data_IF_741824604644
#
_entry.id   IF_741824604644
#
_cell.length_a   1.000
_cell.length_b   1.000
_cell.length_c   1.000
_cell.angle_alpha   90.00
_cell.angle_beta   90.00
_cell.angle_gamma   90.00
#
_symmetry.space_group_name_H-M   'P 1'
#
loop_
_entity.id
_entity.type
_entity.pdbx_description
1 polymer ?
#
# COMPACT_ATOMS: atom_id res chain seq x y z
N UNK A 1 44.83 91.96 -15.44
CA UNK A 1 45.18 90.91 -14.80
C UNK A 1 44.13 89.83 -14.56
N UNK A 2 44.13 89.09 -14.59
CA UNK A 2 43.52 87.61 -14.89
C UNK A 2 42.29 86.95 -14.64
N UNK A 3 41.30 86.68 -15.33
CA UNK A 3 39.86 86.19 -15.12
C UNK A 3 39.90 84.62 -14.76
N UNK A 4 39.49 84.54 -13.73
CA UNK A 4 39.56 82.81 -13.26
C UNK A 4 38.11 82.66 -13.32
N UNK A 5 37.98 82.28 -14.36
CA UNK A 5 37.06 80.92 -15.09
C UNK A 5 37.38 79.59 -14.03
N UNK A 6 36.22 79.40 -12.74
CA UNK A 6 36.19 78.41 -12.05
C UNK A 6 35.57 77.62 -13.02
N UNK A 7 36.36 76.28 -13.88
CA UNK A 7 36.10 75.05 -14.94
C UNK A 7 35.01 74.32 -13.80
N UNK A 8 33.98 74.11 -13.95
CA UNK A 8 33.31 73.49 -12.67
C UNK A 8 33.53 71.81 -13.83
N UNK A 9 34.15 70.72 -12.66
CA UNK A 9 34.73 70.09 -13.04
C UNK A 9 33.58 68.83 -13.23
N UNK A 10 33.61 67.66 -14.21
CA UNK A 10 32.89 66.99 -14.89
C UNK A 10 32.43 66.00 -13.62
N UNK A 11 31.18 65.83 -13.54
CA UNK A 11 30.79 65.07 -12.74
C UNK A 11 30.91 63.88 -12.90
N UNK A 12 32.08 63.15 -12.22
CA UNK A 12 31.98 61.50 -12.32
C UNK A 12 30.48 61.31 -12.61
N UNK A 13 30.17 61.01 -13.34
CA UNK A 13 28.96 59.76 -13.08
C UNK A 13 29.11 58.56 -12.47
N UNK A 14 28.79 58.47 -11.19
CA UNK A 14 28.48 57.35 -10.35
C UNK A 14 27.85 56.23 -11.33
N UNK A 15 28.84 55.00 -10.91
CA UNK A 15 28.26 53.50 -11.70
C UNK A 15 27.05 53.43 -11.65
N UNK A 16 26.34 53.38 -13.12
CA UNK A 16 24.65 53.07 -12.73
C UNK A 16 24.75 51.52 -12.46
N UNK A 17 24.32 51.69 -11.42
CA UNK A 17 23.85 50.06 -10.53
C UNK A 17 22.75 49.89 -11.49
N UNK A 18 22.78 49.10 -12.70
CA UNK A 18 21.76 49.04 -13.84
C UNK A 18 20.40 48.10 -13.15
N UNK A 19 20.39 47.95 -11.62
CA UNK A 19 19.08 47.03 -11.47
C UNK A 19 19.05 45.86 -11.91
N UNK A 20 19.76 45.36 -12.75
CA UNK A 20 20.18 43.93 -13.28
C UNK A 20 20.47 42.85 -12.19
N UNK A 21 20.59 41.52 -12.05
CA UNK A 21 21.12 40.87 -10.54
C UNK A 21 22.37 40.57 -11.36
N UNK A 22 23.35 40.31 -10.16
CA UNK A 22 24.60 40.48 -9.96
C UNK A 22 25.03 38.51 -10.65
N UNK A 23 26.38 38.96 -10.95
CA UNK A 23 26.38 36.74 -11.91
C UNK A 23 26.46 36.22 -10.01
N UNK A 24 26.27 36.85 -8.94
CA UNK A 24 26.07 35.57 -7.56
C UNK A 24 24.75 35.51 -7.56
N UNK A 25 24.45 36.71 -7.93
CA UNK A 25 22.54 36.43 -7.88
C UNK A 25 21.82 35.35 -8.63
N UNK A 26 22.46 35.56 -9.88
CA UNK A 26 21.97 34.66 -10.68
C UNK A 26 22.50 33.32 -10.47
N UNK A 27 23.49 33.20 -9.92
CA UNK A 27 23.46 31.78 -9.43
C UNK A 27 22.83 30.91 -8.35
N UNK A 28 22.48 32.13 -7.74
CA UNK A 28 21.65 32.10 -6.10
C UNK A 28 20.29 31.68 -6.55
N UNK A 29 19.72 32.53 -7.63
CA UNK A 29 18.11 32.29 -8.17
C UNK A 29 18.18 30.51 -8.86
N UNK A 30 19.49 30.46 -9.48
CA UNK A 30 19.33 28.58 -10.39
C UNK A 30 19.31 28.14 -9.03
N UNK A 31 20.46 28.32 -8.22
CA UNK A 31 20.32 26.91 -6.98
C UNK A 31 19.30 27.07 -6.67
N UNK A 32 18.17 28.41 -6.13
CA UNK A 32 17.36 28.02 -5.48
C UNK A 32 15.87 27.34 -6.74
N UNK A 33 16.06 27.81 -7.82
CA UNK A 33 15.49 27.08 -8.90
C UNK A 33 15.67 25.34 -8.79
N UNK A 34 17.12 24.94 -8.82
CA UNK A 34 17.51 23.75 -8.79
C UNK A 34 16.44 22.99 -7.74
N UNK A 35 16.81 23.28 -6.11
CA UNK A 35 16.02 22.86 -5.11
C UNK A 35 14.81 23.13 -4.63
N UNK A 36 13.82 23.85 -5.15
CA UNK A 36 12.50 23.82 -5.42
C UNK A 36 11.98 22.38 -6.43
N UNK A 37 13.04 22.30 -7.68
CA UNK A 37 12.69 20.65 -8.37
C UNK A 37 12.95 19.95 -7.99
N UNK A 38 14.24 19.94 -7.09
CA UNK A 38 14.33 18.35 -5.83
C UNK A 38 13.32 18.29 -5.61
N UNK A 39 12.82 19.17 -4.37
CA UNK A 39 12.10 19.16 -3.40
C UNK A 39 10.92 18.51 -4.14
N UNK A 40 9.85 18.98 -5.41
CA UNK A 40 8.88 19.14 -5.78
C UNK A 40 9.13 17.32 -6.58
N UNK A 41 10.05 17.01 -6.66
CA UNK A 41 10.56 15.89 -7.63
C UNK A 41 10.59 14.33 -6.14
N UNK A 42 11.05 14.73 -5.09
CA UNK A 42 11.50 13.82 -3.88
C UNK A 42 9.40 13.96 -3.39
N UNK A 43 9.21 14.80 -3.08
CA UNK A 43 7.33 14.85 -3.30
C UNK A 43 6.70 13.90 -3.95
N UNK A 44 7.04 13.71 -5.35
CA UNK A 44 5.99 12.92 -6.10
C UNK A 44 6.72 11.49 -6.46
N UNK A 45 8.04 11.26 -5.33
CA UNK A 45 8.39 10.01 -5.16
C UNK A 45 7.84 9.32 -4.12
N UNK A 46 7.55 10.41 -3.17
CA UNK A 46 7.04 9.83 -1.71
C UNK A 46 5.53 9.58 -1.99
N UNK A 47 4.73 10.58 -2.55
CA UNK A 47 3.41 10.21 -3.30
C UNK A 47 3.12 9.11 -3.51
N UNK A 48 3.85 8.89 -4.69
CA UNK A 48 4.03 7.26 -5.46
C UNK A 48 4.14 6.03 -4.59
N UNK A 49 4.72 5.94 -3.81
CA UNK A 49 5.30 4.81 -2.83
C UNK A 49 4.08 5.04 -1.65
N UNK A 50 3.19 6.11 -1.49
CA UNK A 50 2.38 6.15 -0.13
C UNK A 50 1.01 5.33 -1.38
N UNK A 51 0.84 5.38 -1.99
CA UNK A 51 0.04 5.44 -3.56
C UNK A 51 -0.27 4.11 -3.19
N UNK A 52 0.94 2.96 -3.29
CA UNK A 52 1.17 1.71 -3.43
C UNK A 52 0.80 1.29 -1.96
N UNK A 53 1.05 1.63 -1.03
CA UNK A 53 0.38 1.45 0.13
C UNK A 53 -1.10 1.28 -0.08
N UNK A 54 -1.75 2.36 -0.36
CA UNK A 54 -2.93 2.58 -0.12
C UNK A 54 -3.98 1.62 -1.19
N UNK A 55 -3.23 1.26 -2.40
CA UNK A 55 -3.99 0.50 -3.39
C UNK A 55 -3.67 -0.86 -2.64
N UNK A 56 -2.60 -1.39 -1.80
CA UNK A 56 -2.58 -2.96 -1.37
C UNK A 56 -3.61 -2.53 0.15
N UNK A 57 -4.04 -2.09 0.42
CA UNK A 57 -5.05 -1.69 1.82
C UNK A 57 -5.82 -2.02 0.56
N UNK A 58 -6.63 -1.28 0.51
CA UNK A 58 -7.79 -1.25 -1.00
C UNK A 58 -8.05 -2.60 -1.21
N UNK A 59 -6.76 -3.56 -2.33
CA UNK A 59 -6.75 -5.21 -2.59
C UNK A 59 -7.07 -5.88 -1.20
N UNK A 60 -6.83 -5.44 -0.11
CA UNK A 60 -7.36 -6.53 0.96
C UNK A 60 -8.36 -5.80 1.32
N UNK A 61 -9.15 -4.90 1.64
CA UNK A 61 -10.71 -4.25 2.09
C UNK A 61 -11.73 -5.19 0.82
N UNK A 62 -11.12 -5.08 -0.43
CA UNK A 62 -11.62 -5.85 -1.88
C UNK A 62 -11.81 -7.25 -1.45
N UNK A 63 -10.66 -8.10 -0.88
CA UNK A 63 -10.35 -9.32 -0.25
C UNK A 63 -11.95 -9.65 0.17
N UNK A 64 -11.47 -8.69 1.87
CA UNK A 64 -12.35 -8.81 3.29
C UNK A 64 -13.92 -8.43 2.56
N UNK A 65 -14.41 -7.82 2.02
CA UNK A 65 -16.19 -7.13 1.63
C UNK A 65 -16.16 -8.39 1.03
N UNK A 66 -15.66 -8.98 -0.48
CA UNK A 66 -16.10 -10.34 -0.54
C UNK A 66 -16.56 -11.18 -0.02
N UNK A 67 -15.25 -11.45 0.78
CA UNK A 67 -15.91 -12.95 1.42
C UNK A 67 -16.87 -12.28 2.68
N UNK A 68 -17.02 -11.19 3.39
CA UNK A 68 -17.94 -11.08 4.07
C UNK A 68 -19.41 -11.25 3.31
N UNK A 69 -19.80 -10.80 2.37
CA UNK A 69 -20.93 -11.15 1.31
C UNK A 69 -21.34 -11.85 0.95
N UNK A 70 -20.10 -12.57 0.93
CA UNK A 70 -20.40 -14.00 0.91
C UNK A 70 -20.34 -15.52 1.88
N UNK A 71 -20.04 -14.82 3.13
CA UNK A 71 -19.89 -15.48 4.08
C UNK A 71 -21.28 -16.52 4.90
N UNK A 72 -22.32 -16.00 4.53
CA UNK A 72 -23.93 -16.95 4.75
C UNK A 72 -23.63 -17.48 3.93
N UNK A 73 -24.04 -17.06 2.22
CA UNK A 73 -24.23 -17.81 0.97
C UNK A 73 -23.59 -18.95 0.76
N UNK A 74 -22.15 -19.18 0.83
CA UNK A 74 -21.68 -20.37 1.07
C UNK A 74 -22.46 -21.39 1.58
N UNK A 75 -23.00 -21.11 2.61
CA UNK A 75 -24.01 -22.10 3.30
C UNK A 75 -25.43 -22.72 2.57
N UNK A 76 -25.73 -21.75 1.52
CA UNK A 76 -27.05 -22.16 0.61
C UNK A 76 -26.21 -23.18 -0.73
N UNK A 77 -27.31 -23.88 -0.87
CA UNK A 77 -27.30 -25.22 -1.96
C UNK A 77 -27.00 -24.41 -3.00
N UNK A 78 -26.09 -24.80 -3.80
CA UNK A 78 -26.10 -24.02 -5.45
C UNK A 78 -25.02 -22.55 -5.37
N UNK A 79 -23.70 -22.43 -4.12
CA UNK A 79 -23.34 -21.32 -4.14
C UNK A 79 -22.46 -21.22 -5.09
N UNK A 80 -21.77 -20.13 -5.90
CA UNK A 80 -21.24 -19.91 -7.48
C UNK A 80 -19.85 -20.33 -7.13
N UNK A 81 -19.03 -20.42 -6.19
CA UNK A 81 -17.88 -21.07 -6.03
C UNK A 81 -17.56 -22.58 -5.09
N UNK A 82 -17.96 -23.06 -5.55
CA UNK A 82 -18.09 -24.60 -5.38
C UNK A 82 -16.68 -25.06 -4.09
N UNK A 83 -15.90 -25.14 -4.41
CA UNK A 83 -14.64 -24.98 -3.35
C UNK A 83 -14.67 -24.30 -2.20
N UNK A 84 -15.77 -23.33 -2.30
CA UNK A 84 -15.67 -22.47 -0.99
C UNK A 84 -17.31 -22.70 -0.19
N UNK A 85 -17.89 -23.50 -0.71
CA UNK A 85 -19.13 -23.69 0.00
C UNK A 85 -18.82 -24.92 1.10
N UNK A 86 -19.69 -24.79 2.26
CA UNK A 86 -19.74 -25.25 3.43
C UNK A 86 -20.39 -26.26 2.60
N UNK A 87 -20.04 -27.70 3.41
CA UNK A 87 -20.19 -28.81 3.36
C UNK A 87 -20.18 -29.43 4.17
N UNK A 88 -21.60 -30.53 4.97
CA UNK A 88 -21.02 -31.44 5.97
C UNK A 88 -20.76 -32.55 5.72
N UNK A 89 -20.42 -33.08 4.09
CA UNK A 89 -20.60 -34.49 3.57
C UNK A 89 -19.11 -34.63 3.50
N UNK A 90 -18.61 -33.64 2.67
CA UNK A 90 -17.48 -33.06 1.32
C UNK A 90 -15.95 -31.88 2.10
N UNK A 91 -15.28 -32.71 2.34
CA UNK A 91 -13.94 -32.10 2.95
C UNK A 91 -13.61 -30.59 2.15
N UNK A 92 -13.95 -29.46 2.23
CA UNK A 92 -13.57 -28.65 1.35
C UNK A 92 -12.03 -28.30 1.98
N UNK A 93 -10.97 -27.86 1.06
CA UNK A 93 -9.52 -26.77 1.29
C UNK A 93 -9.82 -25.44 1.02
N UNK A 94 -8.98 -24.94 1.86
CA UNK A 94 -8.70 -23.03 1.59
C UNK A 94 -7.92 -23.10 0.58
N UNK A 95 -6.85 -24.03 -0.35
CA UNK A 95 -6.07 -23.85 -1.41
C UNK A 95 -7.29 -24.15 -2.53
N UNK A 96 -8.16 -24.87 -2.15
CA UNK A 96 -8.99 -25.10 -3.93
C UNK A 96 -9.78 -24.30 -3.71
N UNK A 97 -10.49 -23.63 -2.77
CA UNK A 97 -11.37 -22.73 -2.94
C UNK A 97 -10.36 -20.59 -3.02
N UNK A 98 -9.18 -21.62 -2.61
CA UNK A 98 -8.38 -19.69 -3.54
C UNK A 98 -8.21 -19.67 -4.74
N UNK A 99 -7.67 -21.08 -4.87
CA UNK A 99 -7.59 -20.95 -6.82
C UNK A 99 -9.01 -20.60 -7.46
N UNK A 100 -9.87 -21.01 -7.00
CA UNK A 100 -11.27 -21.00 -7.90
C UNK A 100 -11.57 -19.08 -7.35
N UNK A 101 -11.77 -18.51 -6.32
CA UNK A 101 -11.62 -17.16 -5.91
C UNK A 101 -10.76 -16.44 -7.01
N UNK A 102 -9.31 -16.12 -7.43
CA UNK A 102 -9.06 -16.56 -8.18
C UNK A 102 -8.49 -15.86 -9.34
N UNK A 103 -9.27 -17.21 -9.89
CA UNK A 103 -10.18 -17.30 -11.41
C UNK A 103 -11.08 -17.05 -11.75
N UNK A 104 -12.29 -17.36 -10.93
CA UNK A 104 -13.34 -17.14 -11.14
C UNK A 104 -14.00 -16.06 -10.60
N UNK A 105 -13.52 -14.76 -9.61
CA UNK A 105 -13.90 -13.60 -8.94
C UNK A 105 -13.66 -12.65 -9.32
N UNK A 106 -14.47 -12.20 -10.55
CA UNK A 106 -14.03 -10.90 -11.30
C UNK A 106 -13.62 -9.39 -9.78
N UNK A 107 -13.96 -8.88 -9.15
CA UNK A 107 -13.21 -8.35 -7.88
C UNK A 107 -12.06 -8.52 -7.85
N UNK A 108 -12.03 -10.42 -7.40
CA UNK A 108 -10.73 -10.74 -7.01
C UNK A 108 -9.36 -10.74 -7.96
N UNK A 109 -9.73 -11.35 -8.64
CA UNK A 109 -8.95 -11.97 -9.81
C UNK A 109 -7.81 -11.13 -11.14
N UNK A 110 -8.46 -9.59 -10.78
CA UNK A 110 -8.00 -8.13 -11.29
C UNK A 110 -7.06 -7.55 -10.77
N UNK A 111 -7.21 -8.19 -9.09
CA UNK A 111 -6.17 -7.52 -8.24
C UNK A 111 -4.57 -7.83 -8.44
N UNK A 112 -4.03 -6.48 -8.30
CA UNK A 112 -2.38 -6.76 -8.46
C UNK A 112 -1.97 -6.17 -7.55
N UNK A 113 -0.61 -6.56 -6.91
CA UNK A 113 0.25 -6.34 -5.93
C UNK A 113 1.14 -4.94 -6.58
N UNK A 114 0.99 -3.78 -6.26
CA UNK A 114 1.33 -2.56 -6.64
C UNK A 114 2.40 -2.49 -6.70
N UNK A 115 3.51 -3.49 -5.73
CA UNK A 115 5.85 -3.12 -5.71
C UNK A 115 5.48 -4.26 -6.60
N UNK A 116 5.15 -5.59 -6.89
CA UNK A 116 5.64 -6.48 -7.46
C UNK A 116 4.96 -6.11 -8.75
N UNK A 117 4.27 -5.35 -9.13
CA UNK A 117 3.24 -6.27 -10.34
C UNK A 117 3.07 -7.73 -10.70
N UNK A 118 2.60 -8.18 -9.88
CA UNK A 118 2.31 -9.86 -9.88
C UNK A 118 0.47 -9.59 -9.26
N UNK A 119 0.00 -10.48 -9.66
CA UNK A 119 -1.35 -10.73 -9.20
C UNK A 119 -1.41 -10.59 -7.38
N UNK A 120 -2.54 -10.18 -6.94
CA UNK A 120 -2.44 -10.46 -5.33
C UNK A 120 -2.01 -11.77 -4.86
N UNK A 121 -1.01 -12.35 -4.35
CA UNK A 121 -0.84 -13.34 -3.19
C UNK A 121 -0.96 -13.71 -2.11
N UNK A 122 -1.09 -14.77 -1.48
CA UNK A 122 -0.98 -15.17 -0.45
C UNK A 122 0.44 -15.58 0.60
N UNK A 123 0.67 -14.95 1.43
CA UNK A 123 2.01 -15.38 2.10
C UNK A 123 1.51 -16.16 3.42
N UNK A 124 3.27 -16.44 4.35
CA UNK A 124 2.71 -17.00 5.76
C UNK A 124 3.10 -16.21 6.50
N UNK A 125 3.63 -15.25 6.38
CA UNK A 125 3.34 -14.12 7.30
C UNK A 125 4.11 -12.27 6.35
N UNK A 126 3.61 -11.43 6.58
CA UNK A 126 4.40 -10.34 6.39
C UNK A 126 5.61 -10.34 7.07
N UNK A 127 6.78 -10.31 6.47
CA UNK A 127 8.54 -10.46 6.66
C UNK A 127 9.27 -9.49 5.95
N UNK A 128 9.52 -8.03 7.10
CA UNK A 128 10.58 -7.48 6.56
C UNK A 128 12.00 -7.99 5.94
N UNK A 129 12.23 -9.06 6.34
CA UNK A 129 13.66 -9.62 5.79
C UNK A 129 13.29 -10.22 4.09
N UNK A 130 11.89 -10.64 4.22
CA UNK A 130 11.67 -10.90 3.12
C UNK A 130 10.95 -10.40 1.91
N UNK A 131 11.25 -9.53 0.79
CA UNK A 131 10.83 -8.52 0.07
C UNK A 131 9.85 -8.89 -0.87
N UNK A 132 9.41 -10.65 -1.57
CA UNK A 132 8.69 -11.24 -1.41
C UNK A 132 7.42 -11.21 -0.61
N UNK A 133 7.23 -10.65 0.65
CA UNK A 133 6.18 -10.59 1.24
C UNK A 133 5.68 -8.99 1.32
N UNK A 134 6.49 -8.18 0.25
CA UNK A 134 5.76 -6.75 0.12
C UNK A 134 4.76 -6.46 -0.86
N UNK A 135 3.35 -6.08 -0.13
CA UNK A 135 2.17 -5.71 -0.77
C UNK A 135 1.52 -7.26 -1.07
N UNK A 136 1.35 -8.47 -0.28
CA UNK A 136 0.59 -9.46 -0.24
C UNK A 136 -0.02 -9.46 0.87
N UNK A 137 -1.16 -10.51 0.55
CA UNK A 137 -2.10 -10.76 1.78
C UNK A 137 -1.94 -11.96 2.69
N UNK A 138 -1.73 -11.85 3.95
CA UNK A 138 -1.54 -13.22 5.12
C UNK A 138 -3.13 -13.26 5.47
N UNK A 139 -3.19 -14.34 5.91
CA UNK A 139 -4.98 -15.00 6.63
C UNK A 139 -4.32 -16.16 7.38
N UNK A 140 -4.91 -15.29 8.63
CA UNK A 140 -4.93 -16.10 9.81
C UNK A 140 -6.30 -16.87 10.27
N UNK A 141 -6.64 -17.92 11.02
CA UNK A 141 -7.48 -18.11 11.49
C UNK A 141 -7.53 -18.60 12.80
N UNK A 142 -8.70 -17.40 13.71
CA UNK A 142 -8.65 -17.91 14.45
C UNK A 142 -9.59 -18.63 15.34
N UNK A 143 -9.00 -19.42 16.13
CA UNK A 143 -9.65 -20.61 16.83
C UNK A 143 -9.67 -19.88 18.63
N UNK A 144 -11.21 -20.17 18.87
CA UNK A 144 -11.50 -20.17 20.36
C UNK A 144 -11.06 -20.91 21.53
N UNK A 145 -10.09 -20.18 22.17
CA UNK A 145 -9.53 -21.62 23.24
C UNK A 145 -10.38 -22.51 24.30
N UNK A 146 -10.44 -23.40 24.55
CA UNK A 146 -11.11 -23.27 26.00
C UNK A 146 -11.40 -22.75 27.04
N UNK A 147 -12.64 -22.54 27.99
CA UNK A 147 -12.76 -21.82 28.51
C UNK A 147 -11.58 -21.95 30.15
N UNK A 148 -11.28 -20.90 30.49
CA UNK A 148 -10.29 -20.72 31.61
C UNK A 148 -8.65 -20.54 30.98
N UNK A 149 -8.63 -20.55 29.58
CA UNK A 149 -7.25 -20.37 29.02
C UNK A 149 -7.35 -18.59 29.52
N UNK A 150 -5.78 -18.70 29.26
CA UNK A 150 -5.30 -17.06 29.76
C UNK A 150 -5.52 -16.26 28.50
N UNK A 151 -5.11 -16.73 27.54
CA UNK A 151 -5.59 -16.46 25.98
C UNK A 151 -6.90 -16.57 25.24
N UNK A 152 -7.86 -16.18 24.94
CA UNK A 152 -9.16 -16.64 24.65
C UNK A 152 -9.01 -16.86 23.02
N UNK A 153 -8.24 -16.19 22.42
CA UNK A 153 -8.05 -16.93 20.65
C UNK A 153 -6.98 -16.80 20.89
N UNK A 154 -6.48 -18.02 19.86
CA UNK A 154 -5.33 -18.39 19.08
C UNK A 154 -5.30 -18.02 17.89
N UNK A 155 -4.28 -17.30 17.08
CA UNK A 155 -4.33 -17.28 15.52
C UNK A 155 -3.20 -17.68 15.15
N UNK A 156 -3.68 -18.58 14.19
CA UNK A 156 -2.70 -19.63 13.58
C UNK A 156 -2.96 -19.30 11.67
N UNK A 157 -1.61 -19.69 11.14
CA UNK A 157 -2.05 -19.19 9.18
C UNK A 157 -3.27 -20.10 8.92
N UNK A 158 -3.66 -19.48 7.99
CA UNK A 158 -4.97 -20.09 6.86
C UNK A 158 -3.38 -20.99 6.13
N UNK A 159 -3.60 -22.09 5.95
CA UNK A 159 -2.68 -23.05 5.10
C UNK A 159 -3.96 -23.67 3.96
N UNK A 160 -3.20 -23.73 2.69
CA UNK A 160 -4.06 -24.78 1.92
C UNK A 160 -4.74 -25.85 2.02
N UNK A 161 -4.36 -26.85 2.95
CA UNK A 161 -4.98 -27.96 3.48
C UNK A 161 -6.05 -27.59 4.44
N UNK A 162 -6.21 -26.22 4.95
CA UNK A 162 -7.02 -26.29 5.93
C UNK A 162 -8.29 -26.26 5.59
N UNK A 163 -9.17 -27.07 6.28
CA UNK A 163 -10.55 -27.52 6.34
C UNK A 163 -11.70 -26.17 6.14
N UNK A 164 -12.47 -25.79 5.29
CA UNK A 164 -13.42 -24.65 5.48
C UNK A 164 -14.82 -24.74 5.14
N UNK A 165 -14.79 -26.23 5.28
CA UNK A 165 -16.07 -26.91 5.37
C UNK A 165 -17.06 -26.24 6.51
N UNK A 166 -16.44 -25.30 7.37
CA UNK A 166 -17.40 -24.98 8.52
C UNK A 166 -17.03 -23.46 8.32
N UNK A 167 -17.33 -22.77 9.21
CA UNK A 167 -17.54 -21.28 9.69
C UNK A 167 -16.18 -20.85 9.99
N UNK A 168 -15.27 -20.25 9.56
CA UNK A 168 -14.05 -19.97 9.80
C UNK A 168 -13.83 -18.53 10.67
N UNK A 169 -13.38 -18.13 11.74
CA UNK A 169 -13.11 -16.71 12.38
C UNK A 169 -11.88 -16.55 11.52
N UNK A 170 -11.12 -14.93 10.54
CA UNK A 170 -10.53 -14.80 9.66
C UNK A 170 -9.95 -13.44 9.99
N UNK A 171 -8.89 -13.47 10.58
CA UNK A 171 -8.17 -12.07 10.42
C UNK A 171 -7.19 -11.92 9.03
N UNK A 172 -7.36 -10.94 8.13
CA UNK A 172 -7.05 -10.62 7.21
C UNK A 172 -6.06 -9.12 7.47
N UNK A 173 -4.48 -9.37 7.03
CA UNK A 173 -3.69 -8.13 6.90
C UNK A 173 -3.01 -8.57 5.87
N UNK A 174 -2.34 -7.35 5.73
CA UNK A 174 -1.73 -6.68 4.20
C UNK A 174 -0.17 -6.36 4.51
N UNK A 175 0.75 -6.33 3.83
CA UNK A 175 1.58 -6.23 3.64
C UNK A 175 2.60 -5.04 3.43
N UNK A 176 2.68 -4.23 4.07
CA UNK A 176 3.08 -2.86 3.58
C UNK A 176 4.32 -2.89 2.42
N UNK A 177 4.54 -1.66 2.12
CA UNK A 177 6.13 -1.09 1.69
C UNK A 177 6.99 -2.37 2.16
N UNK A 178 7.37 -2.09 3.73
CA UNK A 178 8.43 -2.41 4.53
C UNK A 178 7.80 -3.60 4.60
N UNK A 179 7.22 -4.90 4.54
CA UNK A 179 7.29 -5.96 4.81
C UNK A 179 6.37 -6.21 6.17
N UNK A 180 5.83 -4.86 6.47
CA UNK A 180 5.09 -4.80 7.81
C UNK A 180 3.68 -5.52 7.82
N UNK A 181 3.14 -6.16 9.38
CA UNK A 181 1.62 -6.31 8.87
C UNK A 181 0.74 -5.04 9.11
N UNK A 182 -0.36 -4.66 8.31
CA UNK A 182 -1.35 -4.15 8.47
C UNK A 182 -2.40 -4.44 8.66
N UNK A 183 -3.21 -4.66 9.72
CA UNK A 183 -4.58 -5.58 9.64
C UNK A 183 -5.41 -4.78 9.32
N UNK A 184 -6.37 -5.32 8.57
CA UNK A 184 -7.51 -5.13 7.92
C UNK A 184 -8.75 -5.09 8.68
N UNK A 185 -8.94 -6.34 8.83
CA UNK A 185 -10.28 -6.64 9.65
C UNK A 185 -10.08 -8.24 10.38
N UNK A 186 -11.31 -8.60 10.93
CA UNK A 186 -11.09 -9.75 11.80
C UNK A 186 -12.71 -9.62 11.59
N UNK A 187 -12.98 -11.45 10.70
CA UNK A 187 -14.52 -11.78 10.41
C UNK A 187 -14.83 -13.27 10.18
N UNK A 188 -15.54 -13.93 10.14
CA UNK A 188 -16.25 -15.21 9.59
C UNK A 188 -16.48 -14.69 8.42
N UNK A 189 -15.87 -16.31 8.09
CA UNK A 189 -16.12 -16.78 6.84
C UNK A 189 -16.34 -18.12 6.60
#
# INVERSE_FOLDING_TARGET
MTENVHTHGAAQAAPVNSGMPNRYDILFLILLACVMATVSWVGVLAYKEGYKNEVTKQNGEAWMKWMKANSEARTQAGFSVENCAASETERKRWGDCFKELTEKVAPLNNLTNPFLNVPVHFVAKCDPKDRSTIGAIFLEKLVANPPGSAIPVTASQLVDTDPIDTKLSIRLTVCDKGGYANKVDEFDF
#
